data_IF_128533958006
#
_entry.id   IF_128533958006
#
_cell.length_a   1.000
_cell.length_b   1.000
_cell.length_c   1.000
_cell.angle_alpha   90.00
_cell.angle_beta   90.00
_cell.angle_gamma   90.00
#
_symmetry.space_group_name_H-M   'P 1'
#
loop_
_entity.id
_entity.type
_entity.pdbx_description
1 polymer ?
#
# COMPACT_ATOMS: atom_id res chain seq x y z
N UNK A 1 65.85 26.03 2.95
CA UNK A 1 64.23 25.18 3.35
C UNK A 1 63.02 25.70 3.35
N UNK A 2 62.39 25.34 2.51
CA UNK A 2 61.06 25.42 2.19
C UNK A 2 59.99 24.53 3.57
N UNK A 3 59.39 25.48 3.84
CA UNK A 3 58.20 25.14 5.06
C UNK A 3 57.56 25.04 3.86
N UNK A 4 56.57 23.71 3.60
CA UNK A 4 55.35 23.61 2.63
C UNK A 4 54.26 23.96 3.70
N UNK A 5 53.24 24.66 3.72
CA UNK A 5 51.89 24.34 3.71
C UNK A 5 50.62 23.77 3.57
N UNK A 6 50.70 22.32 4.34
CA UNK A 6 49.36 21.87 3.92
C UNK A 6 47.77 22.65 4.04
N UNK A 7 47.53 22.74 3.22
CA UNK A 7 46.07 23.01 2.76
C UNK A 7 45.01 21.99 3.01
N UNK A 8 44.73 20.76 3.89
CA UNK A 8 43.72 20.45 4.05
C UNK A 8 42.17 21.07 3.37
N UNK A 9 42.23 20.59 2.21
CA UNK A 9 40.70 21.09 1.31
C UNK A 9 39.40 19.95 1.90
N UNK A 10 39.45 20.00 2.79
CA UNK A 10 37.61 18.75 3.10
C UNK A 10 36.89 19.22 2.16
N UNK A 11 36.35 18.84 1.56
CA UNK A 11 35.25 18.84 0.65
C UNK A 11 34.26 19.50 1.50
N UNK A 12 34.05 20.71 1.53
CA UNK A 12 33.02 21.59 2.16
C UNK A 12 31.63 20.55 1.63
N UNK A 13 30.74 19.62 2.89
CA UNK A 13 29.68 18.96 2.43
C UNK A 13 28.42 20.70 2.47
N UNK A 14 28.21 20.96 1.19
CA UNK A 14 27.77 22.39 1.48
C UNK A 14 25.88 21.80 2.10
N UNK A 15 25.80 21.90 3.56
CA UNK A 15 25.06 21.68 3.47
C UNK A 15 23.70 22.80 3.66
N UNK A 16 24.21 24.15 2.81
CA UNK A 16 23.26 24.95 2.16
C UNK A 16 22.69 25.06 1.21
N UNK A 17 23.29 24.06 0.36
CA UNK A 17 22.59 23.65 -0.79
C UNK A 17 21.19 23.98 -0.78
N UNK A 18 20.47 25.00 -1.58
CA UNK A 18 18.91 24.84 -1.49
C UNK A 18 18.61 24.07 -2.46
N UNK A 19 17.88 23.02 -1.53
CA UNK A 19 17.26 21.76 -2.73
C UNK A 19 17.33 20.33 -1.66
N UNK A 20 18.27 20.43 -0.43
CA UNK A 20 18.20 19.10 -0.06
C UNK A 20 17.30 19.58 1.76
N UNK A 21 16.24 19.27 1.27
CA UNK A 21 15.75 19.49 2.69
C UNK A 21 16.22 18.69 3.60
N UNK A 22 16.86 18.49 5.05
CA UNK A 22 17.44 17.82 6.01
C UNK A 22 16.06 16.51 6.28
N UNK A 23 15.69 15.69 5.49
CA UNK A 23 15.01 14.48 5.85
C UNK A 23 15.14 13.12 5.48
N UNK A 24 14.91 12.22 5.66
CA UNK A 24 15.09 10.99 5.66
C UNK A 24 14.33 10.50 4.40
N UNK A 25 14.29 11.22 3.76
CA UNK A 25 13.49 10.83 2.11
C UNK A 25 13.78 11.00 1.05
N UNK A 26 13.70 10.26 -0.09
CA UNK A 26 13.60 10.63 -1.06
C UNK A 26 13.38 11.98 -1.64
N UNK A 27 13.77 13.04 -2.87
CA UNK A 27 13.76 14.25 -3.01
C UNK A 27 14.60 14.33 -4.69
N UNK A 28 13.08 15.05 -5.46
CA UNK A 28 13.44 15.27 -6.66
C UNK A 28 12.52 16.23 -7.33
N UNK A 29 12.76 16.62 -8.54
CA UNK A 29 12.01 18.00 -9.02
C UNK A 29 11.90 17.36 -10.66
N UNK A 30 10.71 17.99 -11.16
CA UNK A 30 10.30 17.52 -12.70
C UNK A 30 9.30 18.53 -13.06
N UNK A 31 9.61 19.62 -14.19
CA UNK A 31 9.12 20.74 -14.29
C UNK A 31 8.29 21.85 -13.71
N UNK A 32 8.57 21.80 -12.74
CA UNK A 32 8.20 22.61 -11.53
C UNK A 32 7.86 22.10 -10.61
N UNK A 33 7.41 20.78 -10.67
CA UNK A 33 7.03 19.98 -9.36
C UNK A 33 8.10 19.79 -8.50
N UNK A 34 8.47 20.11 -7.23
CA UNK A 34 9.26 19.63 -6.20
C UNK A 34 8.66 18.01 -5.48
N UNK A 35 9.00 16.77 -5.66
CA UNK A 35 8.96 16.15 -4.62
C UNK A 35 10.07 16.20 -3.56
N UNK A 36 9.27 15.70 -2.58
CA UNK A 36 10.20 15.86 -0.87
C UNK A 36 9.59 15.02 -0.59
N UNK A 37 10.53 14.64 0.46
CA UNK A 37 10.37 13.57 2.01
C UNK A 37 9.93 12.37 1.13
N UNK A 38 9.75 11.75 -0.11
CA UNK A 38 9.02 10.48 -0.29
C UNK A 38 9.94 9.13 0.60
N UNK A 39 8.96 8.48 1.07
CA UNK A 39 9.21 7.26 2.04
C UNK A 39 8.64 6.34 2.10
N UNK A 40 8.85 5.31 2.27
CA UNK A 40 7.83 4.03 2.30
C UNK A 40 8.06 3.57 4.15
N UNK A 41 6.93 3.05 5.01
CA UNK A 41 6.77 2.69 6.12
C UNK A 41 6.80 0.76 6.07
N UNK A 42 7.70 0.20 6.36
CA UNK A 42 7.98 -1.31 6.37
C UNK A 42 7.13 -1.92 7.20
N UNK A 43 8.33 -2.77 7.86
CA UNK A 43 8.20 -3.85 9.07
C UNK A 43 9.43 -3.51 10.07
N UNK A 44 9.23 -3.90 11.01
CA UNK A 44 10.49 -3.68 12.47
C UNK A 44 11.93 -4.21 11.71
N UNK A 45 12.77 -3.72 11.85
CA UNK A 45 14.50 -4.27 11.44
C UNK A 45 14.71 -5.27 11.73
N UNK A 46 15.19 -6.32 10.90
CA UNK A 46 15.25 -7.68 11.05
C UNK A 46 14.18 -8.36 10.51
N UNK A 47 12.97 -7.56 10.45
CA UNK A 47 12.10 -8.66 9.55
C UNK A 47 11.69 -8.21 8.58
N UNK A 48 12.20 -9.21 7.46
CA UNK A 48 11.28 -8.86 6.32
C UNK A 48 9.82 -8.59 6.11
N UNK A 49 9.31 -8.01 5.01
CA UNK A 49 7.85 -8.18 4.66
C UNK A 49 8.10 -9.08 3.18
N UNK A 50 6.91 -9.95 3.40
CA UNK A 50 6.89 -11.18 2.83
C UNK A 50 6.38 -10.78 1.75
N UNK A 51 6.43 -11.80 0.50
CA UNK A 51 5.96 -11.49 -0.93
C UNK A 51 4.52 -11.11 -0.65
N UNK A 52 3.99 -10.49 -1.59
CA UNK A 52 2.59 -10.11 -1.72
C UNK A 52 2.22 -8.83 -0.96
N UNK A 53 3.22 -8.11 0.02
CA UNK A 53 3.10 -7.38 1.51
C UNK A 53 2.61 -5.92 0.51
N UNK A 54 1.72 -5.07 0.78
CA UNK A 54 1.65 -3.45 0.59
C UNK A 54 2.49 -2.55 1.42
N UNK A 55 2.48 -1.40 0.59
CA UNK A 55 3.30 -0.58 1.29
C UNK A 55 2.84 0.98 1.38
N UNK A 56 2.43 1.72 2.45
CA UNK A 56 2.19 2.97 2.57
C UNK A 56 3.41 3.78 2.01
N UNK A 57 3.08 4.99 0.60
CA UNK A 57 4.10 5.91 0.50
C UNK A 57 3.59 7.42 1.09
N UNK A 58 4.74 7.90 1.88
CA UNK A 58 4.26 9.06 2.48
C UNK A 58 5.20 10.30 1.58
N UNK A 59 4.63 11.68 1.00
CA UNK A 59 5.38 12.45 0.62
C UNK A 59 4.91 13.66 0.62
N UNK A 60 5.66 14.93 -0.01
CA UNK A 60 5.36 16.15 -0.06
C UNK A 60 5.49 16.35 -1.25
N UNK A 61 4.37 17.11 -1.87
CA UNK A 61 4.25 17.92 -3.41
C UNK A 61 4.27 19.39 -2.92
N UNK A 62 5.47 20.13 -4.11
CA UNK A 62 4.57 21.69 -3.68
C UNK A 62 5.00 21.34 -5.45
N UNK A 63 3.60 22.43 -6.10
CA UNK A 63 3.90 23.00 -7.42
C UNK A 63 4.60 24.70 -7.63
N UNK A 64 5.37 24.81 -8.10
CA UNK A 64 6.24 26.16 -7.91
C UNK A 64 5.81 26.94 -9.47
N UNK A 65 4.84 26.63 -10.30
CA UNK A 65 4.23 26.69 -11.39
C UNK A 65 2.68 26.97 -11.15
N UNK A 66 2.21 27.96 -12.16
CA UNK A 66 1.18 28.95 -12.28
C UNK A 66 -0.28 28.28 -12.73
N UNK A 67 0.25 26.69 -12.88
CA UNK A 67 -1.07 25.72 -13.73
C UNK A 67 -0.88 24.91 -12.47
N UNK A 68 -2.57 23.93 -12.05
CA UNK A 68 -2.25 23.25 -10.93
C UNK A 68 -1.96 21.57 -11.97
N UNK A 69 -1.14 20.80 -11.00
CA UNK A 69 -1.02 19.49 -11.96
C UNK A 69 -1.75 18.31 -11.22
N UNK A 70 -1.55 17.19 -11.09
CA UNK A 70 -2.14 15.82 -10.63
C UNK A 70 -1.09 14.92 -10.68
N UNK A 71 -0.75 14.21 -9.68
CA UNK A 71 -0.13 12.50 -9.53
C UNK A 71 -1.13 11.78 -9.99
N UNK A 72 -0.90 11.15 -11.37
CA UNK A 72 -1.89 10.41 -11.49
C UNK A 72 -1.62 8.55 -11.31
N UNK A 73 0.02 8.55 -11.55
CA UNK A 73 0.48 6.76 -11.12
C UNK A 73 1.45 6.90 -10.33
N UNK A 74 2.00 6.00 -9.65
CA UNK A 74 3.00 5.60 -8.91
C UNK A 74 3.44 4.06 -9.18
N UNK A 75 4.53 3.70 -9.89
CA UNK A 75 5.00 2.25 -9.89
C UNK A 75 6.48 2.29 -8.97
N UNK A 76 6.73 0.80 -8.77
CA UNK A 76 7.98 0.48 -8.40
C UNK A 76 8.09 -0.96 -9.43
N UNK A 77 8.50 -0.98 -10.69
CA UNK A 77 8.30 -2.15 -11.75
C UNK A 77 10.10 -2.66 -11.21
N UNK A 78 9.29 -4.52 -11.15
CA UNK A 78 10.24 -5.16 -10.82
C UNK A 78 10.37 -5.48 -9.36
N UNK A 79 10.03 -4.50 -8.57
CA UNK A 79 9.88 -4.78 -7.05
C UNK A 79 8.52 -4.79 -6.58
N UNK A 80 7.59 -4.43 -7.46
CA UNK A 80 5.98 -4.54 -6.71
C UNK A 80 5.16 -4.56 -8.02
N UNK A 81 4.13 -5.59 -8.12
CA UNK A 81 2.67 -5.51 -9.29
C UNK A 81 2.38 -4.30 -9.33
N UNK A 82 1.73 -3.16 -8.56
CA UNK A 82 0.92 -2.41 -8.77
C UNK A 82 1.42 -1.42 -7.61
N UNK A 83 0.44 -0.18 -7.46
CA UNK A 83 -0.09 0.80 -6.56
C UNK A 83 -1.66 1.33 -6.44
N UNK A 84 -1.64 1.89 -5.40
CA UNK A 84 -3.11 2.32 -5.68
C UNK A 84 -2.85 3.75 -5.06
N UNK A 85 -3.95 4.74 -5.45
CA UNK A 85 -3.78 6.38 -5.28
C UNK A 85 -5.34 6.66 -5.12
N UNK A 86 -5.66 7.88 -3.91
CA UNK A 86 -6.79 8.02 -4.11
C UNK A 86 -7.80 8.47 -5.17
N UNK A 87 -8.94 8.41 -4.55
CA UNK A 87 -9.79 8.39 -6.46
C UNK A 87 -9.44 9.55 -7.43
N UNK A 88 -9.49 9.25 -8.57
CA UNK A 88 -9.09 10.56 -9.06
C UNK A 88 -7.42 11.46 -9.65
N UNK A 89 -6.29 10.49 -8.25
CA UNK A 89 -5.12 10.67 -8.32
C UNK A 89 -5.10 11.56 -7.07
N UNK A 90 -3.63 12.24 -6.85
CA UNK A 90 -3.64 13.42 -6.02
C UNK A 90 -3.33 14.85 -6.53
N UNK A 91 -4.35 15.69 -6.39
CA UNK A 91 -4.42 16.91 -6.93
C UNK A 91 -2.89 17.76 -6.35
N UNK A 92 -2.32 18.78 -7.20
CA UNK A 92 -1.69 19.58 -6.73
C UNK A 92 -1.57 20.70 -7.10
N UNK A 93 -2.38 21.63 -6.30
CA UNK A 93 -2.97 22.94 -6.74
C UNK A 93 -1.47 23.36 -7.32
N UNK A 94 -1.96 24.91 -8.34
CA UNK A 94 -0.78 25.58 -8.42
C UNK A 94 -0.35 26.73 -7.50
N UNK A 95 0.88 26.85 -7.36
CA UNK A 95 1.45 27.61 -6.54
C UNK A 95 1.30 27.09 -4.94
N UNK A 96 0.69 25.71 -5.04
CA UNK A 96 0.32 24.92 -3.93
C UNK A 96 0.61 23.61 -3.45
N UNK A 97 0.41 23.09 -2.37
CA UNK A 97 1.30 22.00 -1.94
C UNK A 97 0.06 20.86 -1.89
N UNK A 98 0.84 19.21 -1.58
CA UNK A 98 -0.35 18.25 -1.45
C UNK A 98 0.54 17.30 -0.59
N UNK A 99 -0.37 16.79 0.18
CA UNK A 99 0.29 15.36 1.54
C UNK A 99 1.57 16.31 2.39
N UNK A 100 2.02 15.36 2.93
CA UNK A 100 3.50 15.82 3.99
C UNK A 100 2.32 15.75 5.91
N UNK A 101 1.09 15.02 5.42
CA UNK A 101 0.47 14.42 6.40
C UNK A 101 0.83 13.30 7.27
N UNK A 102 0.38 12.75 8.26
CA UNK A 102 0.91 11.48 8.94
C UNK A 102 -0.24 10.33 8.28
N UNK A 103 -0.86 10.93 7.30
CA UNK A 103 -1.73 9.72 6.24
C UNK A 103 -0.75 9.89 4.94
N UNK A 104 -0.82 8.45 4.07
CA UNK A 104 -0.21 7.96 3.47
C UNK A 104 -1.11 8.99 2.10
N UNK A 105 0.00 8.74 0.91
CA UNK A 105 -0.83 9.61 -0.17
C UNK A 105 -1.02 8.55 -1.63
N UNK A 106 -0.18 6.97 -1.26
CA UNK A 106 -0.26 6.78 -2.06
C UNK A 106 -0.01 5.01 -1.60
N UNK A 107 -0.38 3.80 -1.95
CA UNK A 107 0.05 2.46 -1.33
C UNK A 107 1.25 1.71 -2.67
N UNK A 108 1.91 1.16 -2.45
CA UNK A 108 2.51 -0.15 -3.09
C UNK A 108 1.48 -0.99 -3.02
N UNK A 109 1.43 -2.35 -4.16
CA UNK A 109 1.02 -3.54 -3.69
C UNK A 109 1.43 -4.45 -4.48
N UNK A 110 1.39 -5.71 -3.70
CA UNK A 110 1.86 -6.80 -4.31
C UNK A 110 3.74 -6.43 -4.39
N UNK A 111 4.27 -6.95 -3.38
CA UNK A 111 5.32 -6.95 -3.06
C UNK A 111 5.80 -8.82 -3.73
N UNK A 112 7.07 -8.14 -4.84
CA UNK A 112 7.14 -9.25 -5.62
C UNK A 112 7.94 -10.41 -5.01
N UNK A 113 8.99 -9.93 -4.15
CA UNK A 113 9.86 -10.70 -3.39
C UNK A 113 10.22 -9.99 -1.71
N UNK A 114 10.53 -10.66 -0.80
CA UNK A 114 10.44 -10.65 0.14
C UNK A 114 11.59 -9.05 0.16
N UNK A 115 11.11 -8.04 1.44
CA UNK A 115 12.53 -6.79 1.40
C UNK A 115 12.33 -6.58 2.81
N UNK A 116 13.34 -6.03 3.13
CA UNK A 116 14.28 -5.85 4.63
C UNK A 116 13.97 -4.54 4.86
N UNK A 117 13.09 -3.24 5.82
CA UNK A 117 13.67 -1.99 5.58
C UNK A 117 15.13 -1.65 5.59
N UNK A 118 15.43 -0.30 5.94
CA UNK A 118 16.69 0.16 5.66
C UNK A 118 17.28 0.83 3.89
N UNK A 119 16.74 -0.75 3.17
CA UNK A 119 16.96 -0.18 1.46
C UNK A 119 16.09 0.98 0.92
N UNK A 120 16.65 0.77 -0.30
CA UNK A 120 15.92 2.17 -1.27
C UNK A 120 14.89 1.28 -2.49
N UNK A 121 13.81 1.78 -2.77
CA UNK A 121 13.35 1.13 -4.08
C UNK A 121 13.48 2.08 -5.48
N UNK A 122 13.23 2.14 -6.40
CA UNK A 122 13.23 3.07 -7.28
C UNK A 122 11.65 3.10 -7.39
N UNK A 123 11.05 4.40 -7.48
CA UNK A 123 9.73 4.71 -7.38
C UNK A 123 9.70 5.55 -8.75
N UNK A 124 8.36 5.39 -9.66
CA UNK A 124 8.47 6.27 -10.95
C UNK A 124 7.19 7.09 -10.33
N UNK A 125 6.81 8.08 -10.65
CA UNK A 125 5.73 9.40 -9.99
C UNK A 125 5.67 9.72 -11.55
N UNK A 126 4.22 9.52 -11.69
CA UNK A 126 3.70 10.04 -13.01
C UNK A 126 2.62 11.41 -12.80
N UNK A 127 2.93 12.20 -13.33
CA UNK A 127 2.32 13.74 -13.30
C UNK A 127 1.87 13.82 -14.35
N UNK A 128 0.49 14.67 -14.51
CA UNK A 128 -0.96 14.61 -16.02
C UNK A 128 0.22 15.77 -16.49
N UNK A 129 0.82 16.97 -16.27
CA UNK A 129 1.23 17.68 -17.04
C UNK A 129 2.45 17.85 -16.78
N UNK A 130 3.41 17.42 -15.27
CA UNK A 130 4.82 17.69 -15.77
C UNK A 130 5.45 16.65 -16.25
N UNK A 131 5.32 15.62 -16.03
CA UNK A 131 5.70 14.34 -16.68
C UNK A 131 6.45 13.13 -15.69
N UNK A 132 7.11 12.75 -15.86
CA UNK A 132 7.67 11.27 -14.97
C UNK A 132 9.22 12.14 -14.46
N UNK A 133 8.99 11.19 -13.26
CA UNK A 133 10.27 11.52 -12.24
C UNK A 133 10.77 10.10 -11.54
N UNK A 134 12.12 9.70 -11.98
CA UNK A 134 12.50 8.60 -10.72
C UNK A 134 13.23 8.93 -9.59
N UNK A 135 12.61 7.98 -8.54
CA UNK A 135 13.04 8.60 -7.30
C UNK A 135 13.64 7.84 -6.30
N UNK A 136 14.75 7.42 -6.03
CA UNK A 136 15.09 6.79 -4.75
C UNK A 136 14.37 7.03 -3.48
N UNK A 137 13.31 5.97 -3.42
CA UNK A 137 12.74 6.12 -2.35
C UNK A 137 13.22 4.76 -0.82
N UNK A 138 13.32 5.45 -0.11
CA UNK A 138 13.78 4.49 1.25
C UNK A 138 12.55 3.81 1.97
N UNK A 139 13.45 2.57 2.27
CA UNK A 139 11.81 1.59 2.93
C UNK A 139 12.19 1.85 4.57
N UNK A 140 11.88 2.93 5.25
CA UNK A 140 12.33 3.18 6.77
C UNK A 140 11.30 2.25 7.55
N UNK A 141 11.69 1.54 9.12
CA UNK A 141 11.15 0.42 9.81
C UNK A 141 10.30 1.91 10.91
N UNK A 142 9.64 0.89 10.96
CA UNK A 142 8.18 1.86 12.05
C UNK A 142 9.03 1.98 13.61
N UNK A 143 9.88 3.27 13.48
CA UNK A 143 10.37 3.27 14.66
C UNK A 143 10.09 4.72 15.55
N UNK A 144 10.07 5.34 16.86
CA UNK A 144 8.88 5.75 17.41
C UNK A 144 8.13 6.63 17.19
N UNK A 145 9.09 7.44 16.22
CA UNK A 145 7.91 8.32 15.76
C UNK A 145 7.19 8.27 14.71
N UNK A 146 7.56 7.00 13.95
CA UNK A 146 7.11 6.67 12.76
C UNK A 146 5.87 5.87 12.80
N UNK A 147 6.16 5.35 14.16
CA UNK A 147 4.75 4.62 14.88
C UNK A 147 3.14 5.44 14.55
N UNK A 148 3.23 6.74 14.54
CA UNK A 148 2.39 8.26 14.76
C UNK A 148 1.49 8.10 13.04
N UNK A 149 2.28 7.68 11.60
CA UNK A 149 1.95 7.21 10.54
C UNK A 149 0.51 6.54 10.68
N UNK A 150 -0.62 6.50 9.92
CA UNK A 150 -1.44 5.99 9.55
C UNK A 150 -1.28 4.96 8.60
N UNK A 151 -1.53 3.76 8.45
CA UNK A 151 -1.77 2.60 7.51
C UNK A 151 -2.42 3.09 6.16
N UNK A 152 -2.49 2.88 5.35
CA UNK A 152 -3.48 3.28 3.93
C UNK A 152 -4.61 2.90 4.46
N UNK A 153 -6.18 3.61 4.04
CA UNK A 153 -7.16 2.76 4.33
C UNK A 153 -7.49 1.94 4.24
N UNK A 154 -7.64 0.65 4.99
CA UNK A 154 -8.31 -0.46 4.19
C UNK A 154 -9.94 0.03 3.85
N UNK A 155 -10.11 -0.49 2.78
CA UNK A 155 -11.66 -0.49 2.10
C UNK A 155 -12.72 -0.85 3.30
N UNK A 156 -13.68 -0.25 3.50
CA UNK A 156 -15.39 -0.53 4.52
C UNK A 156 -15.19 -2.20 4.03
N UNK A 157 -15.56 -3.06 5.29
CA UNK A 157 -16.44 -4.43 5.05
C UNK A 157 -17.66 -3.72 4.22
N UNK A 158 -17.43 -4.16 3.19
CA UNK A 158 -19.18 -4.10 2.82
C UNK A 158 -20.16 -5.06 2.85
N UNK A 159 -21.28 -4.30 3.45
CA UNK A 159 -22.25 -4.96 4.19
C UNK A 159 -22.92 -6.30 4.18
N UNK A 160 -22.42 -7.55 4.45
CA UNK A 160 -23.20 -8.44 4.24
C UNK A 160 -25.09 -8.27 4.19
N UNK A 161 -25.53 -8.06 3.07
CA UNK A 161 -27.10 -8.54 3.50
C UNK A 161 -27.28 -9.43 4.00
N UNK A 162 -27.97 -9.30 4.98
CA UNK A 162 -28.38 -11.26 5.60
C UNK A 162 -29.21 -11.80 4.26
N UNK A 163 -29.16 -12.91 3.23
CA UNK A 163 -29.86 -13.40 3.26
C UNK A 163 -31.29 -13.71 3.78
N UNK A 164 -32.49 -12.88 3.55
CA UNK A 164 -33.90 -13.51 3.85
C UNK A 164 -34.20 -14.40 3.81
N UNK A 165 -34.11 -15.84 4.48
CA UNK A 165 -35.20 -17.07 4.42
C UNK A 165 -36.45 -17.03 4.26
N UNK A 166 -36.52 -17.74 2.81
CA UNK A 166 -37.52 -17.90 2.35
C UNK A 166 -38.48 -18.69 2.81
N UNK A 167 -39.87 -18.62 2.41
CA UNK A 167 -41.19 -18.51 3.74
C UNK A 167 -41.17 -20.27 2.79
N UNK A 168 -41.44 -20.92 4.19
CA UNK A 168 -41.56 -22.57 3.76
C UNK A 168 -43.29 -22.65 3.12
N UNK A 169 -43.08 -23.53 1.56
CA UNK A 169 -44.22 -23.15 0.96
C UNK A 169 -44.66 -24.84 1.60
N UNK A 170 -45.84 -25.14 2.15
CA UNK A 170 -46.56 -25.95 2.30
C UNK A 170 -47.57 -26.60 1.08
N UNK A 171 -48.10 -27.58 0.41
CA UNK A 171 -49.06 -28.27 0.21
C UNK A 171 -48.75 -29.49 -0.24
N UNK A 172 -49.63 -30.43 0.37
CA UNK A 172 -50.10 -31.78 0.12
C UNK A 172 -51.50 -32.17 -1.19
N UNK A 173 -51.76 -33.12 -1.85
CA UNK A 173 -52.48 -33.98 -1.22
C UNK A 173 -52.16 -35.53 -2.00
N UNK A 174 -52.60 -36.51 -1.38
CA UNK A 174 -53.41 -37.84 -1.17
C UNK A 174 -53.05 -38.71 -2.67
N UNK A 175 -53.38 -40.11 -2.96
CA UNK A 175 -53.61 -41.21 -2.31
C UNK A 175 -53.87 -42.44 -3.39
N UNK A 176 -53.58 -43.62 -2.97
CA UNK A 176 -54.33 -45.17 -3.23
C UNK A 176 -54.17 -46.10 -2.66
N UNK A 177 -55.05 -46.80 -2.24
CA UNK A 177 -54.79 -48.08 -1.48
C UNK A 177 -54.38 -49.47 -1.92
N UNK A 178 -54.40 -50.15 -0.90
CA UNK A 178 -53.30 -51.36 -1.29
C UNK A 178 -53.57 -52.59 -0.34
N UNK A 179 -54.86 -53.08 -0.26
CA UNK A 179 -54.96 -54.24 0.72
C UNK A 179 -54.23 -55.54 1.29
N UNK A 180 -53.87 -56.29 1.74
CA UNK A 180 -53.60 -57.18 2.47
C UNK A 180 -52.94 -57.66 4.01
N UNK A 181 -53.90 -58.66 4.37
CA UNK A 181 -54.02 -58.97 5.93
C UNK A 181 -53.14 -60.09 6.16
N UNK A 182 -52.86 -60.98 7.35
CA UNK A 182 -52.13 -61.09 7.90
C UNK A 182 -50.99 -62.61 7.73
N UNK A 183 -50.29 -62.87 8.96
CA UNK A 183 -49.52 -64.25 9.31
C UNK A 183 -50.09 -65.56 9.58
N UNK A 184 -49.22 -66.44 9.60
CA UNK A 184 -48.64 -66.96 10.77
C UNK A 184 -47.43 -68.28 10.48
N UNK A 185 -46.54 -68.84 10.84
CA UNK A 185 -46.53 -69.52 12.60
C UNK A 185 -45.18 -70.12 12.77
N UNK A 186 -44.69 -69.94 13.79
CA UNK A 186 -44.11 -70.98 14.65
C UNK A 186 -42.86 -71.59 14.34
N UNK A 187 -41.91 -71.42 15.53
CA UNK A 187 -40.98 -71.96 16.15
C UNK A 187 -40.02 -72.92 15.86
N UNK A 188 -38.60 -73.26 16.61
CA UNK A 188 -38.16 -74.52 17.53
C UNK A 188 -36.61 -74.19 16.84
N UNK A 189 -35.40 -73.86 17.59
CA UNK A 189 -34.33 -74.93 18.53
C UNK A 189 -33.15 -73.94 18.52
N UNK A 190 -32.84 -73.83 19.48
CA UNK A 190 -31.79 -74.39 20.68
C UNK A 190 -30.69 -74.54 20.29
N UNK A 191 -29.69 -73.74 20.78
CA UNK A 191 -28.10 -74.14 21.56
C UNK A 191 -27.61 -72.88 22.06
N UNK A 192 -26.95 -72.20 23.04
CA UNK A 192 -26.81 -73.01 24.30
C UNK A 192 -26.82 -72.59 25.68
#
# INVERSE_FOLDING_TARGET
MVAAAGCTSQPRMKWDSPGMATNDGGNAGVAGILLRNAFLIGEPAGRPMEAGAGMPLYLVLINQSGVADRLISVSAPGVFEGSRLPEGGLEIPAGGSAGGTATPQAQLTGLIRPFRSGGTIPVTFHFEHAGAVVVPVPVLPPDQWRTTYSPWPSPAPSPVVPFSAAPSATRSPASVSGRGTPPPATTRGHRT
#
